data_IF_165905072742
#
_entry.id   IF_165905072742
#
_cell.length_a   1.000
_cell.length_b   1.000
_cell.length_c   1.000
_cell.angle_alpha   90.00
_cell.angle_beta   90.00
_cell.angle_gamma   90.00
#
_symmetry.space_group_name_H-M   'P 1'
#
loop_
_entity.id
_entity.type
_entity.pdbx_description
1 polymer ?
#
# COMPACT_ATOMS: atom_id res chain seq x y z
N UNK A 1 15.56 9.28 24.85
CA UNK A 1 15.33 9.37 24.45
C UNK A 1 15.12 9.54 23.58
N UNK A 2 15.03 9.33 23.82
CA UNK A 2 14.61 8.96 22.88
C UNK A 2 14.09 9.61 22.71
N UNK A 3 13.91 9.10 22.20
CA UNK A 3 13.50 9.30 21.81
C UNK A 3 13.36 9.49 20.93
N UNK A 4 13.02 9.06 20.03
CA UNK A 4 11.98 9.33 19.80
C UNK A 4 12.12 9.67 19.32
N UNK A 5 11.47 9.55 19.21
CA UNK A 5 10.55 10.71 19.11
C UNK A 5 9.86 10.88 17.86
N UNK A 6 9.22 10.60 17.60
CA UNK A 6 8.91 11.03 16.52
C UNK A 6 7.74 11.84 16.75
N UNK A 7 7.58 12.27 15.96
CA UNK A 7 6.43 13.18 16.04
C UNK A 7 5.71 12.41 15.27
N UNK A 8 4.65 12.83 16.06
CA UNK A 8 3.42 11.89 15.57
C UNK A 8 2.75 12.04 14.34
N UNK A 9 2.55 12.87 14.31
CA UNK A 9 2.34 13.10 12.90
C UNK A 9 2.79 13.15 11.61
N UNK A 10 3.74 13.37 11.67
CA UNK A 10 4.27 13.29 10.38
C UNK A 10 5.04 12.01 10.43
N UNK A 11 4.73 11.67 11.74
CA UNK A 11 6.10 10.93 11.84
C UNK A 11 5.00 9.50 11.76
N UNK A 12 4.13 9.74 11.84
CA UNK A 12 3.32 8.55 12.19
C UNK A 12 3.47 7.43 10.62
N UNK A 13 3.28 7.49 9.91
CA UNK A 13 3.68 7.46 8.84
C UNK A 13 4.61 6.28 8.16
N UNK A 14 4.61 5.31 8.85
CA UNK A 14 5.99 4.39 8.07
C UNK A 14 5.83 3.73 6.67
N UNK A 15 6.94 3.63 5.78
CA UNK A 15 7.08 3.60 4.66
C UNK A 15 7.77 2.33 4.65
N UNK A 16 8.02 1.46 2.96
CA UNK A 16 8.54 0.92 2.79
C UNK A 16 9.24 0.72 1.24
N UNK A 17 10.21 0.77 0.83
CA UNK A 17 10.87 1.65 -0.23
C UNK A 17 10.35 0.45 -1.53
N UNK A 18 10.60 0.67 -2.49
CA UNK A 18 10.37 0.11 -3.77
C UNK A 18 11.39 -1.84 -3.40
N UNK A 19 12.47 -1.50 -3.23
CA UNK A 19 13.28 -2.19 -3.15
C UNK A 19 13.09 -3.71 -2.06
N UNK A 20 12.87 -3.08 -1.22
CA UNK A 20 11.94 -3.85 0.26
C UNK A 20 10.48 -4.58 -0.35
N UNK A 21 9.75 -3.68 -1.20
CA UNK A 21 8.96 -3.91 -1.60
C UNK A 21 9.21 -5.73 -2.86
N UNK A 22 9.75 -4.96 -3.90
CA UNK A 22 10.25 -6.08 -4.52
C UNK A 22 10.48 -7.34 -3.89
N UNK A 23 11.43 -7.44 -3.04
CA UNK A 23 12.03 -8.49 -1.92
C UNK A 23 10.76 -9.01 -1.44
N UNK A 24 9.53 -8.53 -1.10
CA UNK A 24 8.69 -9.47 -0.33
C UNK A 24 7.85 -9.86 -1.68
N UNK A 25 7.74 -9.62 -2.95
CA UNK A 25 7.57 -10.02 -4.07
C UNK A 25 7.76 -11.23 -4.59
N UNK A 26 9.13 -11.29 -4.92
CA UNK A 26 10.26 -12.08 -5.40
C UNK A 26 10.29 -13.41 -4.11
N UNK A 27 10.01 -13.36 -3.07
CA UNK A 27 10.43 -14.03 -2.25
C UNK A 27 8.70 -15.38 -1.94
N UNK A 28 7.85 -14.16 -2.06
CA UNK A 28 6.52 -14.87 -2.17
C UNK A 28 6.02 -14.93 -0.76
N UNK A 29 6.47 -13.19 0.19
CA UNK A 29 6.30 -13.55 1.41
C UNK A 29 4.39 -13.59 1.69
N UNK A 30 3.91 -13.81 2.63
CA UNK A 30 2.81 -13.82 2.91
C UNK A 30 2.35 -12.41 3.34
N UNK A 31 1.86 -11.36 2.63
CA UNK A 31 1.36 -9.98 2.66
C UNK A 31 0.69 -9.61 2.07
N UNK A 32 0.07 -8.75 3.06
CA UNK A 32 -1.62 -7.95 1.60
C UNK A 32 -0.85 -6.64 1.00
N UNK A 33 -1.06 -6.38 -0.27
CA UNK A 33 -1.04 -5.11 -0.60
C UNK A 33 -1.94 -4.69 -1.05
N UNK A 34 -2.31 -3.75 -1.06
CA UNK A 34 -3.36 -2.88 -0.98
C UNK A 34 -3.89 -1.82 -1.67
N UNK A 35 -4.06 -1.68 -2.87
CA UNK A 35 -4.55 -0.49 -3.61
C UNK A 35 -5.69 0.57 -2.86
N UNK A 36 -5.38 1.89 -2.96
CA UNK A 36 -6.15 2.99 -2.18
C UNK A 36 -6.95 3.70 -2.69
N UNK A 37 -7.11 3.13 -4.48
CA UNK A 37 -8.08 3.72 -4.89
C UNK A 37 -9.34 3.12 -5.14
N UNK A 38 -10.23 4.20 -6.25
CA UNK A 38 -11.33 3.18 -6.60
C UNK A 38 -11.12 1.98 -7.15
N UNK A 39 -12.18 1.57 -7.88
CA UNK A 39 -12.24 0.61 -8.59
C UNK A 39 -11.87 0.78 -10.00
N UNK A 40 -12.18 1.51 -10.53
CA UNK A 40 -12.13 2.12 -12.12
C UNK A 40 -10.35 2.07 -12.33
N UNK A 41 -9.54 3.00 -11.26
CA UNK A 41 -8.43 2.78 -10.94
C UNK A 41 -7.87 1.86 -10.42
N UNK A 42 -8.29 0.58 -10.09
CA UNK A 42 -7.71 -0.87 -9.86
C UNK A 42 -7.71 -1.43 -10.84
N UNK A 43 -8.67 -1.40 -11.65
CA UNK A 43 -8.63 -2.30 -13.17
C UNK A 43 -8.15 -1.85 -13.80
N UNK A 44 -7.50 -0.69 -13.73
CA UNK A 44 -6.78 0.39 -15.51
C UNK A 44 -5.27 -0.36 -15.03
N UNK A 45 -4.85 0.03 -14.24
CA UNK A 45 -3.15 -0.77 -13.97
C UNK A 45 -3.22 -0.48 -12.10
N UNK A 46 -2.38 -1.83 -11.89
CA UNK A 46 -2.04 -2.23 -10.23
C UNK A 46 -0.90 -3.12 -10.57
N UNK A 47 -0.26 -2.85 -9.15
CA UNK A 47 0.80 -3.78 -9.11
C UNK A 47 0.21 -5.07 -9.08
N UNK A 48 0.70 -6.10 -9.67
CA UNK A 48 0.95 -7.68 -9.04
C UNK A 48 0.45 -8.20 -7.82
N UNK A 49 -0.59 -8.90 -7.85
CA UNK A 49 -0.73 -9.39 -5.86
C UNK A 49 -1.32 -8.49 -5.68
N UNK A 50 -1.59 -7.06 -5.94
CA UNK A 50 -2.20 -5.89 -5.09
C UNK A 50 -3.86 -6.79 -5.20
N UNK A 51 -4.44 -5.96 -3.59
CA UNK A 51 -6.35 -6.01 -4.29
C UNK A 51 -6.72 -4.58 -3.60
N UNK A 52 -7.99 -4.79 -4.12
CA UNK A 52 -8.78 -3.34 -3.64
C UNK A 52 -10.20 -3.79 -3.50
N UNK A 53 -10.48 -2.93 -2.40
CA UNK A 53 -11.61 -3.02 -1.56
C UNK A 53 -12.93 -2.28 -2.01
N UNK A 54 -14.10 -2.26 -2.02
CA UNK A 54 -14.72 -1.33 -2.69
C UNK A 54 -15.41 -0.38 -1.37
N UNK A 55 -15.44 -1.11 -0.52
CA UNK A 55 -16.06 -0.38 0.81
C UNK A 55 -15.02 -0.84 1.91
N UNK A 56 -15.02 0.21 3.12
CA UNK A 56 -14.20 -0.14 4.22
C UNK A 56 -14.61 -1.65 4.88
N UNK A 57 -15.80 -2.05 4.81
CA UNK A 57 -16.40 -2.94 5.38
C UNK A 57 -15.70 -4.35 4.98
N UNK A 58 -15.49 -4.67 3.65
CA UNK A 58 -15.02 -5.76 2.82
C UNK A 58 -13.67 -5.50 3.31
N UNK A 59 -13.08 -4.35 3.28
CA UNK A 59 -11.51 -4.19 3.56
C UNK A 59 -11.46 -5.04 5.21
N UNK A 60 -12.22 -4.38 5.96
CA UNK A 60 -12.37 -4.47 7.41
C UNK A 60 -12.27 -6.59 7.60
N UNK A 61 -13.07 -6.60 6.40
CA UNK A 61 -13.30 -8.44 6.33
C UNK A 61 -12.64 -9.34 6.18
N UNK A 62 -11.66 -8.56 5.57
CA UNK A 62 -10.43 -9.79 4.40
C UNK A 62 -9.31 -9.47 5.21
N UNK A 63 -8.74 -8.14 5.66
CA UNK A 63 -7.62 -8.41 6.79
C UNK A 63 -7.75 -8.54 8.06
N UNK A 64 -6.75 -9.59 8.44
CA UNK A 64 -6.55 -9.79 9.98
C UNK A 64 -5.79 -8.80 10.95
N UNK A 65 -5.80 -8.44 12.23
CA UNK A 65 -5.19 -7.34 12.49
C UNK A 65 -3.68 -7.37 12.75
N UNK A 66 -2.85 -8.85 12.44
CA UNK A 66 -2.08 -8.95 12.75
C UNK A 66 -1.20 -9.03 11.49
N UNK A 67 -1.85 -9.32 9.97
CA UNK A 67 -1.43 -9.05 8.70
C UNK A 67 -0.52 -7.85 8.36
N UNK A 68 0.87 -8.63 7.92
CA UNK A 68 1.51 -7.46 7.24
C UNK A 68 1.08 -6.66 5.83
N UNK A 69 0.79 -5.60 6.02
CA UNK A 69 0.03 -4.82 5.14
C UNK A 69 0.54 -3.75 4.45
N UNK A 70 0.50 -3.68 3.00
CA UNK A 70 1.51 -2.41 2.15
C UNK A 70 0.26 -2.00 1.48
N UNK A 71 0.28 -0.81 1.84
CA UNK A 71 -0.84 0.01 1.17
C UNK A 71 -0.19 1.57 0.10
N UNK A 72 -0.82 1.69 -0.90
CA UNK A 72 -0.36 2.24 -2.11
C UNK A 72 -1.72 2.77 -2.83
N UNK A 73 -0.78 4.05 -3.32
CA UNK A 73 -1.66 4.63 -4.34
C UNK A 73 -1.14 4.87 -5.49
N UNK A 74 -1.51 6.25 -6.36
CA UNK A 74 -0.66 6.67 -7.21
C UNK A 74 0.86 6.89 -7.46
N UNK A 75 1.00 7.78 -6.81
CA UNK A 75 1.89 9.00 -5.96
C UNK A 75 2.36 9.39 -5.37
N UNK A 76 3.21 9.66 -4.75
CA UNK A 76 3.72 10.12 -3.32
C UNK A 76 2.71 10.98 -2.73
N UNK A 77 2.08 12.16 -4.07
CA UNK A 77 1.22 12.89 -3.51
C UNK A 77 -0.49 12.48 -3.17
N UNK A 78 -0.40 11.15 -3.05
CA UNK A 78 -1.69 10.89 -3.61
C UNK A 78 -2.10 10.67 -1.64
N UNK A 79 -3.35 11.85 -1.76
CA UNK A 79 -3.35 11.48 -0.21
C UNK A 79 -4.17 10.09 0.49
N UNK A 80 -5.26 9.17 -0.32
CA UNK A 80 -5.22 8.38 -0.11
C UNK A 80 -4.81 7.03 0.69
N UNK A 81 -3.22 6.90 0.14
CA UNK A 81 -2.85 5.68 0.39
C UNK A 81 -2.49 6.27 2.07
N UNK A 82 -2.90 7.52 2.49
CA UNK A 82 -2.28 8.34 3.48
C UNK A 82 -3.20 7.86 4.56
N UNK A 83 -4.38 8.32 3.98
CA UNK A 83 -6.06 8.34 5.00
C UNK A 83 -5.94 6.86 5.05
N UNK A 84 -5.82 5.66 4.40
CA UNK A 84 -6.19 4.32 4.21
C UNK A 84 -4.68 3.93 5.51
N UNK A 85 -3.63 4.78 5.47
CA UNK A 85 -2.81 3.64 6.43
C UNK A 85 -3.08 4.24 7.78
N UNK A 86 -3.71 5.87 7.96
CA UNK A 86 -3.73 6.08 9.75
C UNK A 86 -5.38 5.35 9.98
N UNK A 87 -6.35 5.26 8.76
CA UNK A 87 -7.27 4.50 9.20
C UNK A 87 -6.94 3.04 10.00
N UNK A 88 -6.48 2.45 9.12
CA UNK A 88 -6.25 1.29 9.69
C UNK A 88 -5.39 1.23 11.25
N UNK A 89 -4.16 1.90 11.31
CA UNK A 89 -3.29 1.78 12.18
C UNK A 89 -4.72 2.29 13.33
N UNK A 90 -5.31 3.31 13.28
CA UNK A 90 -6.39 4.05 13.76
C UNK A 90 -7.51 2.82 14.59
N UNK A 91 -7.32 1.32 13.66
CA UNK A 91 -8.40 0.22 14.06
C UNK A 91 -7.59 -0.54 14.39
N UNK A 92 -6.11 -0.45 14.72
CA UNK A 92 -5.63 -1.71 15.84
C UNK A 92 -4.86 -2.55 14.78
N UNK A 93 -4.38 -2.14 13.59
CA UNK A 93 -3.51 -2.99 12.67
C UNK A 93 -2.03 -2.63 12.65
N UNK A 94 -1.49 -3.25 13.29
CA UNK A 94 0.20 -3.21 13.92
C UNK A 94 1.36 -2.73 12.76
N UNK A 95 0.70 -3.56 11.44
CA UNK A 95 2.05 -3.54 10.63
C UNK A 95 1.83 -3.23 9.27
N UNK A 96 1.16 -1.98 9.32
CA UNK A 96 0.68 -1.42 8.05
C UNK A 96 2.24 -0.48 7.44
N UNK A 97 2.53 -0.36 6.43
CA UNK A 97 3.46 0.18 5.47
C UNK A 97 2.84 1.22 4.30
N UNK A 98 3.27 1.86 4.22
CA UNK A 98 2.69 2.71 2.71
C UNK A 98 4.38 3.08 1.86
N UNK A 99 3.97 2.31 0.53
CA UNK A 99 4.45 2.19 -0.22
C UNK A 99 4.08 4.18 -1.14
N UNK A 100 5.14 4.67 -0.89
CA UNK A 100 4.87 5.96 -1.03
C UNK A 100 5.39 6.08 -2.56
N UNK A 101 5.66 5.68 -3.34
CA UNK A 101 6.37 5.78 -4.60
C UNK A 101 5.11 5.77 -5.36
N UNK A 102 4.28 4.81 -4.97
CA UNK A 102 3.17 4.52 -5.78
C UNK A 102 2.95 3.93 -7.10
N UNK A 103 2.15 3.81 -7.63
CA UNK A 103 2.46 3.52 -9.65
C UNK A 103 2.68 4.11 -9.97
N UNK A 104 3.23 5.43 -9.88
CA UNK A 104 4.30 6.52 -10.82
C UNK A 104 5.58 5.99 -10.53
N UNK A 105 5.87 5.59 -9.30
CA UNK A 105 7.57 5.19 -8.78
C UNK A 105 7.79 3.28 -9.54
N UNK A 106 6.89 2.16 -9.00
CA UNK A 106 6.73 1.13 -10.16
C UNK A 106 6.77 1.14 -11.61
N UNK A 107 5.76 2.07 -12.60
CA UNK A 107 5.93 2.18 -13.73
C UNK A 107 7.19 2.99 -13.71
N UNK A 108 7.35 3.66 -13.28
CA UNK A 108 8.70 4.95 -13.50
C UNK A 108 10.19 3.69 -14.34
N UNK A 109 10.15 2.75 -12.78
CA UNK A 109 11.43 1.92 -12.66
C UNK A 109 11.20 0.31 -13.74
N UNK A 110 10.19 0.92 -14.89
CA UNK A 110 10.12 -0.65 -15.43
C UNK A 110 9.39 -1.75 -14.61
N UNK A 111 9.08 -1.14 -14.12
CA UNK A 111 8.57 -3.02 -13.30
C UNK A 111 7.13 -3.08 -14.03
N UNK A 112 6.68 -4.64 -13.63
CA UNK A 112 5.51 -5.21 -14.25
C UNK A 112 4.22 -4.93 -13.47
N UNK A 113 3.30 -4.33 -14.24
CA UNK A 113 2.09 -3.85 -14.07
C UNK A 113 1.15 -5.09 -14.43
N UNK A 114 -0.54 -5.07 -13.95
CA UNK A 114 -1.61 -5.72 -14.14
C UNK A 114 -2.73 -5.01 -14.43
N UNK A 115 -3.40 -5.03 -15.57
CA UNK A 115 -4.86 -4.25 -15.64
C UNK A 115 -5.30 -4.22 -16.89
N UNK A 116 -6.33 -3.45 -17.58
CA UNK A 116 -7.39 -3.23 -18.80
C UNK A 116 -6.32 -2.17 -19.66
N UNK A 117 -5.27 -1.26 -18.70
CA UNK A 117 -4.71 -0.32 -19.70
C UNK A 117 -3.22 -0.82 -19.94
N UNK A 118 -2.78 -2.15 -19.50
CA UNK A 118 -1.26 -2.61 -19.31
C UNK A 118 -1.54 -3.17 -20.68
N UNK A 119 -0.17 -2.66 -21.70
CA UNK A 119 -0.47 -3.58 -22.73
C UNK A 119 1.07 -4.49 -22.72
N UNK A 120 0.89 -5.62 -22.64
CA UNK A 120 1.62 -7.00 -22.08
C UNK A 120 2.19 -7.01 -23.89
#
# INVERSE_FOLDING_TARGET
MTSTTEPPASKGVRTISREELIAKLERGDHFRLVMALNEWAFRAKHIPRSEHFNTPDELLASLALDDDIVVYCTSVDCHASIALYHDLVARGYENVRRYDGGLTDWEGAGLPLEGEWVTS
#
